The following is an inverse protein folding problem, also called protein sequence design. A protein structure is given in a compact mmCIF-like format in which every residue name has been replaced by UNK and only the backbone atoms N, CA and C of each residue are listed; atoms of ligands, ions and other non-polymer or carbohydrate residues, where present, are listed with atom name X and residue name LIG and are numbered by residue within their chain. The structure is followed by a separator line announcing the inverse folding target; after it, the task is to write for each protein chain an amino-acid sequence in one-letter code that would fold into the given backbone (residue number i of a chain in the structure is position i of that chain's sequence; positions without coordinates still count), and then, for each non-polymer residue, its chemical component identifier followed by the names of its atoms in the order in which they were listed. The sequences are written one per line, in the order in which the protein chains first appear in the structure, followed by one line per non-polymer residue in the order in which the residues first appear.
data_IF_066224789686
#
_entry.id   IF_066224789686
#
_cell.length_a   1.000
_cell.length_b   1.000
_cell.length_c   1.000
_cell.angle_alpha   90.00
_cell.angle_beta   90.00
_cell.angle_gamma   90.00
#
_symmetry.space_group_name_H-M   'P 1'
#
loop_
_entity.id
_entity.type
_entity.pdbx_description
1 polymer ?
#
# COMPACT_ATOMS: atom_id res chain seq x y z
N UNK A 1 32.35 -58.44 28.86
CA UNK A 1 32.14 -57.72 30.33
C UNK A 1 31.18 -56.79 29.99
N UNK A 2 29.62 -57.31 30.20
CA UNK A 2 28.87 -56.94 31.73
C UNK A 2 28.70 -55.51 32.14
N UNK A 3 27.79 -54.78 32.39
CA UNK A 3 26.26 -55.53 32.54
C UNK A 3 25.24 -54.48 31.98
N UNK A 4 23.88 -54.82 32.01
CA UNK A 4 22.92 -54.57 32.36
C UNK A 4 22.40 -54.65 33.66
N UNK A 5 21.45 -53.33 34.19
CA UNK A 5 19.81 -53.59 35.21
C UNK A 5 19.72 -52.13 35.23
N UNK A 6 18.20 -52.11 35.14
CA UNK A 6 17.07 -52.48 35.73
C UNK A 6 16.65 -52.05 36.19
N UNK A 7 14.91 -50.99 36.12
CA UNK A 7 13.37 -51.81 36.40
C UNK A 7 13.11 -51.17 38.12
N UNK A 8 13.05 -49.71 38.21
CA UNK A 8 11.45 -50.19 38.53
C UNK A 8 10.94 -50.25 39.68
N UNK A 9 10.44 -49.87 40.29
CA UNK A 9 9.34 -49.56 41.72
C UNK A 9 9.35 -48.38 42.53
N UNK A 10 8.15 -48.06 42.62
CA UNK A 10 6.98 -48.20 43.30
C UNK A 10 6.02 -47.10 44.26
N UNK A 11 4.73 -47.11 44.35
CA UNK A 11 4.00 -46.40 45.28
C UNK A 11 3.84 -44.80 45.49
N UNK A 12 3.27 -44.51 44.53
CA UNK A 12 1.55 -43.68 45.09
C UNK A 12 1.10 -44.26 46.48
N UNK A 13 0.02 -43.91 47.09
CA UNK A 13 -0.85 -42.47 47.12
C UNK A 13 -1.04 -41.88 48.35
N UNK A 14 -1.71 -40.73 48.47
CA UNK A 14 -2.37 -40.51 49.40
C UNK A 14 -3.33 -39.03 48.97
N UNK A 15 -4.49 -39.23 48.19
CA UNK A 15 -5.77 -38.69 49.09
C UNK A 15 -6.42 -37.70 50.18
N UNK A 16 -7.07 -36.64 49.28
CA UNK A 16 -8.20 -36.42 50.67
C UNK A 16 -8.73 -35.37 49.58
N UNK A 17 -10.07 -36.29 49.64
CA UNK A 17 -11.56 -34.79 49.42
C UNK A 17 -11.53 -33.20 48.39
N UNK A 18 -12.60 -33.60 47.73
CA UNK A 18 -14.11 -33.72 47.63
C UNK A 18 -14.61 -33.60 46.65
N UNK A 19 -15.97 -33.50 46.32
CA UNK A 19 -17.09 -32.52 45.76
C UNK A 19 -17.96 -33.75 44.80
N UNK A 20 -18.34 -34.18 44.66
CA UNK A 20 -19.63 -34.91 43.75
C UNK A 20 -20.93 -34.69 44.44
N UNK A 21 -21.89 -34.04 44.24
CA UNK A 21 -22.47 -35.08 43.38
C UNK A 21 -23.92 -34.44 41.90
N UNK A 22 -24.12 -35.01 40.61
CA UNK A 22 -25.03 -35.47 40.04
C UNK A 22 -25.93 -34.89 40.10
N UNK A 23 -26.84 -33.88 39.19
CA UNK A 23 -28.30 -34.51 38.51
C UNK A 23 -28.25 -33.55 37.46
N UNK A 24 -28.63 -33.55 36.06
CA UNK A 24 -29.46 -34.44 35.07
C UNK A 24 -30.09 -33.46 34.20
N UNK A 25 -30.35 -34.27 33.09
CA UNK A 25 -30.41 -34.09 31.91
C UNK A 25 -32.04 -33.22 32.01
N UNK A 26 -32.45 -32.58 30.79
CA UNK A 26 -33.35 -32.16 29.69
C UNK A 26 -33.84 -31.06 29.05
N UNK A 27 -33.45 -31.18 27.45
CA UNK A 27 -33.77 -30.01 27.23
C UNK A 27 -34.72 -28.86 27.60
N UNK A 28 -34.28 -28.10 26.92
CA UNK A 28 -35.86 -26.61 26.25
C UNK A 28 -34.80 -25.62 25.15
N UNK A 29 -35.40 -25.71 23.98
CA UNK A 29 -34.98 -24.36 22.98
C UNK A 29 -35.45 -23.50 23.57
N UNK A 30 -34.97 -22.37 23.51
CA UNK A 30 -35.53 -21.07 23.83
C UNK A 30 -34.53 -20.03 22.70
N UNK A 31 -35.28 -19.98 21.83
CA UNK A 31 -34.63 -19.06 20.65
C UNK A 31 -34.90 -17.33 21.22
N UNK A 32 -33.46 -16.75 21.22
CA UNK A 32 -33.87 -15.49 21.41
C UNK A 32 -32.01 -14.75 20.90
N UNK A 33 -32.57 -13.41 20.32
CA UNK A 33 -32.46 -13.08 18.99
C UNK A 33 -30.71 -12.60 18.98
N UNK A 34 -30.66 -12.83 17.81
CA UNK A 34 -29.43 -11.67 16.95
C UNK A 34 -29.45 -10.15 17.80
N UNK A 35 -28.77 -10.18 18.45
CA UNK A 35 -28.49 -8.80 19.41
C UNK A 35 -27.69 -7.96 17.96
N UNK A 36 -28.55 -7.57 16.83
CA UNK A 36 -28.03 -6.59 16.06
C UNK A 36 -26.71 -5.71 16.88
N UNK A 37 -25.33 -6.01 16.50
CA UNK A 37 -24.05 -5.31 17.17
C UNK A 37 -24.68 -3.57 17.10
N UNK A 38 -24.87 -3.13 17.58
CA UNK A 38 -25.18 -1.57 17.95
C UNK A 38 -23.80 -1.13 17.62
N UNK A 39 -24.18 -0.47 15.92
CA UNK A 39 -22.61 -0.12 15.23
C UNK A 39 -22.58 1.21 16.16
N UNK A 40 -21.08 0.63 16.86
CA UNK A 40 -20.77 1.54 17.43
C UNK A 40 -19.60 2.49 16.67
N UNK A 41 -20.56 3.56 16.11
CA UNK A 41 -19.55 4.31 15.18
C UNK A 41 -18.71 4.63 15.50
N UNK A 42 -17.69 3.81 14.48
CA UNK A 42 -16.56 4.42 15.11
C UNK A 42 -16.09 5.51 14.64
N UNK A 43 -16.39 6.72 15.35
CA UNK A 43 -16.62 8.10 15.19
C UNK A 43 -15.12 8.34 14.99
N UNK A 44 -13.87 7.78 15.17
CA UNK A 44 -12.61 8.31 14.55
C UNK A 44 -12.52 8.04 13.15
N UNK A 45 -12.91 6.22 12.98
CA UNK A 45 -13.00 6.18 11.10
C UNK A 45 -14.09 7.05 10.81
N UNK A 46 -15.08 7.29 10.81
CA UNK A 46 -15.80 7.99 10.24
C UNK A 46 -15.74 9.16 10.55
N UNK A 47 -15.02 10.04 11.34
CA UNK A 47 -14.18 12.05 10.64
C UNK A 47 -12.96 11.06 9.83
N UNK A 48 -12.57 10.20 10.22
CA UNK A 48 -11.03 9.93 8.89
C UNK A 48 -11.52 9.98 7.47
N UNK A 49 -12.86 9.77 7.27
CA UNK A 49 -13.50 9.14 6.08
C UNK A 49 -14.27 10.48 5.60
N UNK A 50 -14.65 11.25 6.64
CA UNK A 50 -15.91 12.39 5.92
C UNK A 50 -14.57 13.28 5.64
N UNK A 51 -13.49 13.28 6.21
CA UNK A 51 -12.71 14.26 6.08
C UNK A 51 -11.61 13.97 4.70
N UNK A 52 -10.87 12.86 4.87
CA UNK A 52 -10.88 12.23 3.04
C UNK A 52 -11.79 12.82 2.00
N UNK A 53 -13.57 12.61 2.12
CA UNK A 53 -14.04 12.75 1.21
C UNK A 53 -14.58 14.43 0.81
N UNK A 54 -13.96 15.61 1.83
CA UNK A 54 -14.08 16.57 1.91
C UNK A 54 -12.37 17.18 0.83
N UNK A 55 -11.24 16.57 1.50
CA UNK A 55 -10.32 16.58 0.12
C UNK A 55 -10.47 16.33 -0.92
N UNK A 56 -11.01 15.20 -1.36
CA UNK A 56 -11.38 15.18 -2.71
C UNK A 56 -11.92 15.66 -3.31
N UNK A 57 -13.16 16.31 -2.65
CA UNK A 57 -14.07 17.39 -3.33
C UNK A 57 -13.02 19.41 -3.08
N UNK A 58 -12.11 19.00 -2.51
CA UNK A 58 -11.47 20.41 -2.89
C UNK A 58 -10.72 20.25 -3.80
N UNK A 59 -9.79 18.82 -3.78
CA UNK A 59 -9.25 18.56 -5.14
C UNK A 59 -9.88 19.06 -6.56
N UNK A 60 -11.24 18.46 -6.64
CA UNK A 60 -12.29 18.40 -7.66
C UNK A 60 -12.84 19.98 -7.91
N UNK A 61 -12.45 20.83 -6.80
CA UNK A 61 -12.52 22.21 -7.05
C UNK A 61 -11.69 22.69 -7.66
N UNK A 62 -10.49 22.64 -7.18
CA UNK A 62 -9.06 22.71 -7.37
C UNK A 62 -8.88 22.80 -8.91
N UNK A 63 -9.33 21.38 -9.18
CA UNK A 63 -9.44 20.94 -10.91
C UNK A 63 -10.37 21.90 -11.49
N UNK A 64 -11.62 21.84 -11.46
CA UNK A 64 -12.47 22.56 -12.27
C UNK A 64 -11.70 24.26 -12.46
N UNK A 65 -11.65 25.15 -11.61
CA UNK A 65 -11.61 26.30 -10.97
C UNK A 65 -10.27 26.85 -11.81
N UNK A 66 -8.96 26.00 -11.65
CA UNK A 66 -7.91 26.47 -11.98
C UNK A 66 -7.29 25.57 -13.60
N UNK A 67 -7.97 24.24 -13.76
CA UNK A 67 -7.21 23.42 -14.73
C UNK A 67 -5.94 22.79 -14.26
N UNK A 68 -5.33 22.88 -13.51
CA UNK A 68 -4.40 22.15 -13.16
C UNK A 68 -4.04 21.29 -11.71
N UNK A 69 -4.08 20.64 -11.83
CA UNK A 69 -3.58 20.03 -10.36
C UNK A 69 -1.96 19.83 -10.57
N UNK A 70 -1.20 20.69 -9.45
CA UNK A 70 -0.05 20.81 -8.81
C UNK A 70 -0.10 19.73 -7.95
N UNK A 71 0.92 18.43 -8.54
CA UNK A 71 1.22 16.97 -7.48
C UNK A 71 1.88 17.85 -6.18
N UNK A 72 1.49 19.14 -5.43
CA UNK A 72 2.14 19.51 -4.66
C UNK A 72 1.63 18.48 -3.10
N UNK A 73 3.12 17.52 -2.65
CA UNK A 73 3.08 17.36 -1.44
C UNK A 73 2.41 16.58 -0.50
N UNK A 74 0.86 17.15 -0.53
CA UNK A 74 -0.19 16.52 -0.03
C UNK A 74 -0.59 15.43 0.40
N UNK A 75 -0.46 14.02 -0.48
CA UNK A 75 -0.23 13.01 -1.24
C UNK A 75 0.15 12.47 0.33
N UNK A 76 1.33 12.93 0.80
CA UNK A 76 2.03 12.44 1.76
C UNK A 76 2.19 12.72 3.26
N UNK A 77 0.97 13.97 3.37
CA UNK A 77 1.06 14.63 4.48
C UNK A 77 -0.62 14.05 4.97
N UNK A 78 -1.32 13.50 4.18
CA UNK A 78 -2.71 12.58 4.43
C UNK A 78 -2.81 11.73 5.14
N UNK A 79 -1.44 10.70 5.16
CA UNK A 79 -1.67 9.44 5.58
C UNK A 79 -0.94 9.53 7.00
N UNK A 80 -0.23 10.64 7.67
CA UNK A 80 0.34 10.61 8.56
C UNK A 80 -0.33 11.62 9.58
N UNK A 81 -1.00 12.88 9.32
CA UNK A 81 -1.61 13.50 10.18
C UNK A 81 -2.61 13.28 11.19
N UNK A 82 -2.41 13.80 12.80
CA UNK A 82 -3.80 13.52 13.19
C UNK A 82 -5.04 14.24 13.00
N UNK A 83 -6.46 13.68 12.53
CA UNK A 83 -7.75 14.23 12.60
C UNK A 83 -7.39 15.34 12.45
N UNK A 84 -7.40 16.16 13.70
CA UNK A 84 -7.23 17.74 13.78
C UNK A 84 -5.87 18.22 12.97
N UNK A 85 -4.89 17.41 12.47
CA UNK A 85 -4.11 18.36 11.83
C UNK A 85 -4.16 18.18 10.61
N UNK A 86 -5.05 17.54 10.07
CA UNK A 86 -5.49 16.91 8.67
C UNK A 86 -6.42 18.66 8.41
N UNK A 87 -7.41 18.35 9.66
CA UNK A 87 -8.68 19.90 9.42
C UNK A 87 -7.46 21.02 9.49
N UNK A 88 -7.04 21.31 10.22
CA UNK A 88 -5.87 22.51 10.23
C UNK A 88 -5.24 22.72 9.02
N UNK A 89 -5.00 21.54 8.30
CA UNK A 89 -4.90 22.00 7.05
C UNK A 89 -5.30 22.35 5.59
N UNK A 90 -7.19 21.42 5.86
CA UNK A 90 -7.72 21.68 5.08
C UNK A 90 -7.90 23.33 5.22
N UNK A 91 -7.93 23.77 6.26
CA UNK A 91 -8.70 24.86 6.99
C UNK A 91 -7.39 25.97 6.00
N UNK A 92 -6.35 26.08 6.53
CA UNK A 92 -5.45 26.61 5.55
C UNK A 92 -4.97 26.87 4.01
N UNK A 93 -5.79 25.46 3.97
CA UNK A 93 -5.66 25.23 1.55
C UNK A 93 -6.96 26.31 1.35
N UNK A 94 -8.02 25.82 2.13
CA UNK A 94 -9.51 27.03 2.08
C UNK A 94 -9.16 28.11 1.94
N UNK A 95 -8.31 28.76 2.96
CA UNK A 95 -7.96 29.95 3.44
C UNK A 95 -7.25 30.94 1.91
N UNK A 96 -6.34 29.47 1.70
CA UNK A 96 -5.33 30.27 0.30
C UNK A 96 -6.37 30.19 -0.89
N UNK A 97 -7.04 29.26 -0.76
CA UNK A 97 -8.23 29.26 -1.88
C UNK A 97 -9.04 30.15 -2.29
N UNK A 98 -9.14 31.27 -1.00
CA UNK A 98 -10.21 32.42 -0.81
C UNK A 98 -9.03 33.09 -1.37
N UNK A 99 -8.08 33.34 -0.88
CA UNK A 99 -7.34 34.87 -1.18
C UNK A 99 -6.73 34.68 -2.48
N UNK A 100 -6.70 33.22 -3.22
CA UNK A 100 -6.13 33.37 -4.45
C UNK A 100 -7.27 33.73 -5.56
N UNK A 101 -8.63 33.53 -5.13
CA UNK A 101 -9.52 33.75 -6.46
C UNK A 101 -10.79 34.80 -6.50
N UNK A 102 -10.60 35.84 -6.82
CA UNK A 102 -11.88 36.69 -6.63
C UNK A 102 -13.01 36.47 -6.77
N UNK A 103 -13.33 35.70 -7.75
CA UNK A 103 -14.76 35.08 -8.51
C UNK A 103 -15.13 33.96 -7.01
N UNK A 104 -14.50 32.83 -6.66
CA UNK A 104 -14.70 32.50 -4.97
C UNK A 104 -15.24 33.23 -4.58
N UNK A 105 -14.74 34.32 -3.96
CA UNK A 105 -14.95 35.25 -3.24
C UNK A 105 -16.29 36.07 -3.58
N UNK A 106 -16.70 36.34 -4.79
CA UNK A 106 -18.23 37.03 -5.07
C UNK A 106 -19.20 35.59 -5.22
N UNK A 107 -18.51 34.55 -5.21
CA UNK A 107 -19.33 33.41 -5.17
C UNK A 107 -20.06 32.78 -3.80
N UNK A 108 -18.90 33.30 -3.19
CA UNK A 108 -19.48 33.10 -1.40
C UNK A 108 -20.39 34.26 -1.20
N UNK A 109 -20.29 35.34 -1.53
CA UNK A 109 -21.15 36.29 -1.60
C UNK A 109 -22.33 36.27 -2.06
N UNK A 110 -22.55 35.86 -2.87
CA UNK A 110 -23.50 35.57 -3.49
C UNK A 110 -24.62 34.23 -3.00
N UNK A 111 -23.80 33.49 -2.59
CA UNK A 111 -24.21 32.56 -1.92
C UNK A 111 -24.51 32.57 -0.40
N UNK A 112 -24.16 33.63 0.15
CA UNK A 112 -24.32 34.43 1.79
C UNK A 112 -25.79 35.11 1.54
N UNK A 113 -25.95 36.04 0.42
CA UNK A 113 -26.86 36.67 -0.08
C UNK A 113 -28.19 36.20 -0.70
N UNK A 114 -28.28 34.67 -1.43
CA UNK A 114 -28.91 34.27 -2.08
C UNK A 114 -29.23 32.38 -1.44
N UNK A 115 -29.13 32.34 -0.02
CA UNK A 115 -28.66 30.79 0.49
C UNK A 115 -30.48 30.26 0.50
N UNK A 116 -31.27 31.41 0.86
CA UNK A 116 -32.74 30.79 0.84
C UNK A 116 -33.21 30.85 -0.98
N UNK A 117 -32.86 30.68 -1.75
CA UNK A 117 -32.94 30.62 -2.97
C UNK A 117 -32.18 29.02 -3.75
N UNK A 118 -31.31 28.89 -3.36
CA UNK A 118 -30.44 27.65 -3.27
C UNK A 118 -30.50 26.61 -2.43
N UNK A 119 -31.36 26.54 -1.16
CA UNK A 119 -32.00 25.74 -0.49
C UNK A 119 -33.60 25.28 -0.32
N UNK A 120 -33.69 25.27 -1.99
CA UNK A 120 -34.80 24.70 -2.57
C UNK A 120 -34.97 23.46 -1.67
N UNK A 121 -34.77 23.51 -0.93
CA UNK A 121 -35.09 21.85 -0.24
C UNK A 121 -35.55 21.31 -0.67
N UNK A 122 -36.24 19.73 -1.67
CA UNK A 122 -36.99 19.11 -1.93
C UNK A 122 -38.47 18.77 -1.23
N UNK A 123 -39.39 19.61 -1.46
CA UNK A 123 -40.36 19.41 -2.28
C UNK A 123 -40.80 19.10 -4.11
N UNK A 124 -40.33 17.92 -3.89
CA UNK A 124 -40.66 17.17 -5.43
C UNK A 124 -41.92 16.51 -4.74
N UNK A 125 -42.91 17.06 -4.80
CA UNK A 125 -44.78 17.16 -5.36
C UNK A 125 -44.76 17.43 -6.51
N UNK A 126 -44.46 16.10 -7.01
CA UNK A 126 -44.63 16.15 -8.80
C UNK A 126 -46.20 16.33 -8.63
N UNK A 127 -47.00 17.63 -8.78
CA UNK A 127 -48.59 17.46 -8.83
C UNK A 127 -48.88 16.44 -10.30
N UNK A 128 -49.24 15.42 -9.64
CA UNK A 128 -49.51 14.44 -10.81
C UNK A 128 -50.83 14.79 -11.75
N UNK A 129 -51.09 15.87 -11.55
CA UNK A 129 -52.13 16.57 -12.64
C UNK A 129 -51.76 16.75 -14.01
N UNK A 130 -50.05 16.95 -14.40
CA UNK A 130 -50.23 17.10 -15.47
C UNK A 130 -49.58 16.06 -16.48
N UNK A 131 -50.92 15.20 -17.43
CA UNK A 131 -50.03 14.32 -17.77
C UNK A 131 -49.24 14.17 -18.86
N UNK A 132 -49.16 15.59 -19.74
CA UNK A 132 -48.37 16.05 -20.68
C UNK A 132 -47.12 15.91 -20.28
N UNK A 133 -46.86 16.88 -19.07
CA UNK A 133 -45.34 16.56 -18.46
C UNK A 133 -44.69 15.46 -18.28
N UNK A 134 -45.64 14.50 -17.48
CA UNK A 134 -45.13 12.75 -17.33
C UNK A 134 -44.78 12.21 -19.08
N UNK A 135 -45.38 12.96 -19.49
CA UNK A 135 -45.27 12.39 -21.12
C UNK A 135 -43.76 12.85 -21.73
N UNK A 136 -43.74 14.41 -21.19
CA UNK A 136 -42.84 14.99 -21.92
C UNK A 136 -41.17 14.09 -21.11
N UNK A 137 -41.57 13.85 -19.87
CA UNK A 137 -40.46 13.48 -19.25
C UNK A 137 -40.40 12.08 -19.68
N UNK A 138 -41.49 11.31 -20.20
CA UNK A 138 -40.61 9.84 -20.36
C UNK A 138 -40.10 10.05 -22.24
N UNK A 139 -40.78 10.71 -23.22
CA UNK A 139 -40.68 10.90 -24.09
C UNK A 139 -38.67 11.10 -24.22
N UNK A 140 -38.52 12.71 -23.29
CA UNK A 140 -37.12 12.86 -22.91
C UNK A 140 -36.34 11.36 -22.57
N UNK A 141 -36.51 10.83 -21.89
CA UNK A 141 -35.55 9.63 -21.36
C UNK A 141 -35.76 8.33 -21.92
N UNK A 142 -36.76 8.11 -22.91
CA UNK A 142 -37.36 6.95 -23.86
C UNK A 142 -35.95 6.55 -24.63
N UNK A 143 -34.91 7.31 -24.69
CA UNK A 143 -33.93 6.65 -25.58
C UNK A 143 -32.73 5.88 -24.55
N UNK A 144 -32.87 6.37 -23.03
CA UNK A 144 -31.83 6.28 -22.20
C UNK A 144 -32.62 4.84 -22.04
N UNK A 145 -33.98 4.86 -21.58
CA UNK A 145 -34.55 3.17 -21.40
C UNK A 145 -34.58 2.38 -22.48
N UNK A 146 -34.34 2.51 -23.48
CA UNK A 146 -34.03 1.48 -24.63
C UNK A 146 -32.89 1.43 -24.94
N UNK A 147 -31.25 2.52 -24.16
CA UNK A 147 -30.07 1.99 -23.84
C UNK A 147 -30.11 0.87 -22.31
N UNK A 148 -30.82 1.10 -21.84
CA UNK A 148 -30.62 0.34 -20.50
C UNK A 148 -31.60 -0.73 -20.40
N UNK A 149 -32.45 -0.92 -21.23
CA UNK A 149 -32.73 -2.34 -21.80
C UNK A 149 -32.14 -3.10 -22.33
N UNK A 150 -31.48 -2.44 -23.31
CA UNK A 150 -30.18 -3.42 -24.21
C UNK A 150 -29.32 -3.78 -22.93
N UNK A 151 -28.62 -2.55 -22.08
CA UNK A 151 -27.85 -3.41 -20.90
C UNK A 151 -28.13 -4.07 -20.03
N UNK A 152 -29.12 -3.95 -19.66
CA UNK A 152 -29.88 -5.16 -18.85
C UNK A 152 -29.95 -6.73 -19.41
N UNK A 153 -30.73 -6.36 -20.73
CA UNK A 153 -30.18 -7.63 -21.80
C UNK A 153 -29.26 -8.09 -21.64
N UNK A 154 -28.06 -7.51 -22.23
CA UNK A 154 -26.92 -7.37 -22.13
C UNK A 154 -25.83 -8.36 -20.94
N UNK A 155 -26.58 -7.82 -19.76
CA UNK A 155 -26.01 -7.94 -18.75
C UNK A 155 -26.74 -9.49 -17.99
N UNK A 156 -28.01 -10.18 -18.51
CA UNK A 156 -28.53 -11.04 -18.00
C UNK A 156 -28.05 -12.18 -19.47
N UNK A 157 -27.77 -11.86 -20.83
CA UNK A 157 -27.10 -13.01 -21.50
C UNK A 157 -25.37 -12.74 -20.74
N UNK A 158 -24.74 -12.39 -20.06
CA UNK A 158 -23.69 -12.98 -19.58
C UNK A 158 -23.53 -14.26 -18.96
N UNK A 159 -23.29 -15.23 -19.58
CA UNK A 159 -22.98 -16.54 -18.50
C UNK A 159 -22.37 -16.24 -17.23
N UNK A 160 -22.97 -16.24 -16.16
CA UNK A 160 -22.02 -16.10 -15.01
C UNK A 160 -21.29 -17.61 -15.22
N UNK A 161 -20.10 -17.52 -14.81
CA UNK A 161 -19.30 -18.12 -14.70
C UNK A 161 -19.53 -19.55 -13.38
N UNK A 162 -19.81 -20.59 -13.91
CA UNK A 162 -20.32 -21.85 -13.50
C UNK A 162 -19.83 -21.64 -11.34
N UNK A 163 -20.63 -21.51 -10.83
CA UNK A 163 -20.73 -21.16 -9.34
C UNK A 163 -19.54 -22.36 -9.18
N UNK A 164 -19.60 -23.67 -9.43
CA UNK A 164 -18.41 -24.44 -9.44
C UNK A 164 -16.85 -24.04 -9.79
N UNK A 165 -16.81 -23.17 -10.59
CA UNK A 165 -15.70 -22.45 -10.85
C UNK A 165 -15.10 -21.39 -10.00
N UNK A 166 -16.40 -20.78 -9.58
CA UNK A 166 -15.87 -19.52 -8.07
C UNK A 166 -15.42 -20.83 -7.06
N UNK A 167 -16.12 -21.79 -6.66
CA UNK A 167 -15.75 -22.67 -5.67
C UNK A 167 -14.44 -23.29 -5.66
N UNK A 168 -13.82 -23.87 -6.79
CA UNK A 168 -12.85 -24.17 -6.69
C UNK A 168 -11.80 -23.30 -6.87
N UNK A 169 -11.72 -22.12 -7.64
CA UNK A 169 -10.97 -20.91 -7.00
C UNK A 169 -10.43 -20.82 -5.80
N UNK A 170 -11.95 -20.49 -4.73
CA UNK A 170 -11.67 -20.27 -3.14
C UNK A 170 -10.84 -21.11 -2.89
N UNK A 171 -11.01 -22.73 -3.28
CA UNK A 171 -10.66 -23.66 -2.41
C UNK A 171 -9.28 -23.78 -2.59
N UNK A 172 -8.61 -23.09 -3.85
CA UNK A 172 -7.41 -23.03 -4.27
C UNK A 172 -6.32 -22.30 -3.55
N UNK A 173 -7.43 -20.68 -3.13
CA UNK A 173 -6.69 -19.98 -1.82
C UNK A 173 -5.89 -19.95 -1.23
N UNK A 174 -5.55 -20.95 -0.46
CA UNK A 174 -4.79 -21.86 0.78
C UNK A 174 -3.75 -22.03 0.56
N UNK A 175 -3.56 -22.40 -0.96
CA UNK A 175 -2.29 -23.38 -1.86
C UNK A 175 -1.23 -21.92 -2.15
N UNK A 176 -2.20 -20.67 -2.98
CA UNK A 176 -1.37 -19.82 -3.43
C UNK A 176 -1.17 -18.36 -1.95
N UNK A 177 -1.72 -19.13 -1.02
CA UNK A 177 -1.13 -18.34 0.19
C UNK A 177 0.29 -18.69 0.63
N UNK A 178 0.32 -20.41 0.66
CA UNK A 178 1.33 -20.85 0.57
C UNK A 178 2.64 -20.96 0.07
N UNK A 179 1.84 -20.78 -1.24
CA UNK A 179 3.25 -20.74 -2.46
C UNK A 179 3.61 -18.82 -2.16
N UNK A 180 2.89 -17.95 -1.88
CA UNK A 180 3.43 -16.65 -1.79
C UNK A 180 4.37 -16.23 -0.28
N UNK A 181 3.88 -17.37 0.51
CA UNK A 181 4.75 -16.88 2.28
C UNK A 181 5.70 -17.25 1.33
N UNK A 182 6.12 -18.99 0.94
CA UNK A 182 7.29 -19.67 0.16
C UNK A 182 8.28 -18.62 -0.82
N UNK A 183 7.59 -17.91 -1.50
CA UNK A 183 8.03 -16.75 -2.41
C UNK A 183 8.54 -15.48 -1.67
N UNK A 184 8.17 -15.21 -0.91
CA UNK A 184 8.57 -14.21 -0.01
C UNK A 184 10.01 -14.91 0.81
N UNK A 185 9.81 -16.16 1.14
CA UNK A 185 11.18 -16.37 1.96
C UNK A 185 12.45 -16.72 0.93
N UNK A 186 12.04 -16.72 -0.33
CA UNK A 186 12.93 -17.30 -1.66
C UNK A 186 13.67 -15.75 -1.51
N UNK A 187 12.70 -14.74 -1.79
CA UNK A 187 13.19 -12.95 -2.39
C UNK A 187 14.30 -13.01 -1.26
N UNK A 188 13.44 -13.11 0.25
CA UNK A 188 14.52 -12.29 1.71
C UNK A 188 15.99 -12.96 1.31
N UNK A 189 15.87 -14.32 0.97
CA UNK A 189 17.11 -15.63 0.63
C UNK A 189 17.99 -14.63 -0.65
N UNK A 190 17.27 -14.59 -1.55
CA UNK A 190 17.92 -14.42 -2.78
C UNK A 190 18.48 -12.60 -2.17
N UNK A 191 18.22 -11.57 -1.38
CA UNK A 191 18.61 -10.56 -1.23
C UNK A 191 19.67 -10.19 -0.55
N UNK A 192 19.61 -11.31 0.51
CA UNK A 192 20.84 -11.35 1.05
C UNK A 192 22.16 -12.70 0.54
N UNK A 193 21.82 -13.09 -0.43
CA UNK A 193 22.42 -13.74 -1.11
C UNK A 193 23.62 -12.99 -2.44
N UNK A 194 22.65 -12.31 -2.60
CA UNK A 194 23.08 -10.89 -3.46
C UNK A 194 24.21 -10.14 -2.72
N UNK A 195 23.20 -9.78 -1.46
CA UNK A 195 24.81 -8.72 -0.27
C UNK A 195 26.51 -9.72 -0.24
N UNK A 196 25.67 -11.13 0.19
CA UNK A 196 26.84 -11.79 0.30
C UNK A 196 28.19 -11.86 -1.15
N UNK A 197 27.28 -11.91 -2.02
CA UNK A 197 28.10 -12.09 -2.95
C UNK A 197 28.45 -10.92 -3.91
N UNK A 198 27.80 -9.45 -3.36
CA UNK A 198 28.61 -8.81 -4.08
C UNK A 198 29.96 -8.14 -2.83
N UNK A 199 29.44 -8.23 -1.31
CA UNK A 199 30.35 -7.86 -0.46
C UNK A 199 31.88 -8.70 -1.12
N UNK A 200 31.70 -9.97 -0.93
CA UNK A 200 32.41 -11.01 -1.72
C UNK A 200 33.62 -10.62 -2.67
N UNK A 201 32.71 -10.62 -3.80
CA UNK A 201 33.55 -9.61 -5.20
C UNK A 201 33.54 -8.16 -4.98
N UNK A 202 33.47 -7.46 -4.16
CA UNK A 202 34.11 -6.22 -3.73
C UNK A 202 35.49 -6.24 -2.87
N UNK A 203 35.57 -7.33 -2.09
CA UNK A 203 36.30 -7.81 -1.13
C UNK A 203 37.68 -8.09 -1.89
N UNK A 204 37.16 -9.30 -3.25
CA UNK A 204 38.32 -9.75 -4.31
C UNK A 204 38.68 -8.67 -5.09
N UNK A 205 38.08 -8.10 -5.49
CA UNK A 205 38.26 -6.83 -6.04
C UNK A 205 39.29 -6.25 -5.43
N UNK A 206 39.45 -5.24 -3.75
CA UNK A 206 40.17 -4.78 -3.62
C UNK A 206 41.35 -5.17 -2.88
N UNK A 207 41.29 -6.43 -2.52
CA UNK A 207 42.53 -7.46 -2.20
C UNK A 207 43.60 -7.74 -3.09
N UNK A 208 42.44 -8.56 -4.23
CA UNK A 208 43.17 -9.24 -5.23
C UNK A 208 43.18 -8.24 -6.19
N UNK A 209 42.49 -7.18 -7.10
CA UNK A 209 43.14 -7.00 -7.90
C UNK A 209 44.00 -5.79 -7.97
N UNK A 210 43.18 -4.95 -6.81
CA UNK A 210 44.05 -3.34 -6.48
C UNK A 210 45.60 -3.74 -6.21
N UNK A 211 45.28 -4.59 -5.03
CA UNK A 211 46.83 -4.44 -4.16
C UNK A 211 47.72 -5.25 -5.05
N UNK A 212 47.35 -6.24 -6.05
CA UNK A 212 48.12 -6.81 -6.59
C UNK A 212 49.01 -5.89 -7.78
N UNK A 213 47.99 -4.50 -8.43
CA UNK A 213 47.98 -3.42 -9.59
C UNK A 213 49.11 -2.75 -8.65
N UNK A 214 49.07 -2.32 -7.21
CA UNK A 214 49.58 -1.53 -6.44
C UNK A 214 51.12 -2.07 -6.65
N UNK A 215 51.26 -3.03 -6.25
CA UNK A 215 52.52 -3.97 -6.12
C UNK A 215 53.59 -4.02 -7.04
N UNK A 216 52.55 -4.10 -8.48
CA UNK A 216 53.58 -4.30 -9.63
C UNK A 216 53.51 -3.15 -10.44
N UNK A 217 52.96 -1.90 -9.67
CA UNK A 217 53.25 -0.42 -10.41
C UNK A 217 54.24 -0.11 -9.65
N UNK A 218 54.23 -0.19 -8.47
CA UNK A 218 55.87 -0.20 -7.67
C UNK A 218 57.27 -0.95 -8.01
N UNK A 219 56.83 -2.31 -8.57
CA UNK A 219 58.11 -3.32 -9.44
C UNK A 219 58.20 -2.58 -10.32
N UNK A 220 57.91 -2.14 -11.25
CA UNK A 220 57.75 -1.25 -12.56
C UNK A 220 58.19 -0.28 -12.09
N UNK A 221 57.71 1.07 -11.27
CA UNK A 221 58.98 1.74 -10.92
C UNK A 221 60.03 1.87 -10.43
N UNK A 222 60.42 0.57 -9.86
CA UNK A 222 61.72 0.34 -9.28
C UNK A 222 62.45 -0.65 -10.40
N UNK A 223 61.80 -1.06 -11.71
CA UNK A 223 62.54 -1.19 -12.58
C UNK A 223 62.72 -0.35 -13.86
N UNK A 224 62.22 0.37 -13.67
CA UNK A 224 62.19 1.67 -14.76
C UNK A 224 63.77 2.88 -13.89
N UNK A 225 63.57 2.15 -12.83
CA UNK A 225 64.84 3.14 -12.14
C UNK A 225 66.35 2.58 -12.34
N UNK A 226 65.78 1.09 -12.29
CA UNK A 226 66.89 0.58 -12.28
C UNK A 226 67.81 0.55 -13.84
N UNK A 227 67.02 0.10 -14.78
CA UNK A 227 66.86 0.30 -16.11
C UNK A 227 67.27 1.70 -16.47
N UNK A 228 66.64 2.98 -16.18
CA UNK A 228 67.47 4.25 -16.22
C UNK A 228 69.20 4.28 -15.46
N UNK A 229 69.36 3.47 -14.52
CA UNK A 229 70.57 3.93 -14.41
C UNK A 229 71.68 3.16 -15.07
N UNK A 230 71.03 1.82 -15.31
CA UNK A 230 71.92 1.37 -16.94
C UNK A 230 72.02 2.19 -17.71
N UNK A 231 70.99 2.65 -18.54
CA UNK A 231 71.27 3.32 -19.77
C UNK A 231 72.31 4.81 -19.08
N UNK A 232 72.00 5.51 -18.06
CA UNK A 232 72.98 6.05 -17.93
C UNK A 232 74.48 6.07 -17.32
N UNK A 233 74.90 4.59 -16.79
CA UNK A 233 76.28 3.85 -16.73
C UNK A 233 76.62 3.99 -18.56
N UNK A 234 76.02 2.90 -18.80
CA UNK A 234 76.26 2.62 -20.43
C UNK A 234 76.74 3.83 -21.09
N UNK A 235 75.80 5.11 -21.01
CA UNK A 235 75.59 6.39 -22.05
C UNK A 235 77.42 7.07 -21.24
N UNK A 236 77.71 7.15 -20.21
CA UNK A 236 78.84 7.36 -19.52
C UNK A 236 80.22 6.75 -20.09
N UNK A 237 80.03 5.04 -19.94
CA UNK A 237 80.47 4.53 -20.66
C UNK A 237 81.25 4.98 -22.08
N UNK A 238 80.13 4.74 -22.83
CA UNK A 238 80.59 5.17 -24.26
C UNK A 238 81.01 6.58 -24.46
N UNK A 239 80.90 7.70 -23.78
CA UNK A 239 81.47 9.22 -24.04
C UNK A 239 82.80 9.03 -23.26
N UNK A 240 83.31 7.89 -22.33
CA UNK A 240 84.60 7.96 -21.99
C UNK A 240 85.55 7.20 -22.76
N UNK A 241 84.94 6.00 -23.73
CA UNK A 241 85.67 5.91 -24.69
C UNK A 241 85.56 6.72 -26.07
N UNK A 242 84.81 7.11 -26.46
CA UNK A 242 85.07 8.40 -27.32
C UNK A 242 85.78 9.89 -26.93
N UNK A 243 86.46 9.64 -26.08
CA UNK A 243 87.13 11.01 -25.16
C UNK A 243 88.65 10.54 -25.17
N UNK A 244 88.95 9.09 -25.30
CA UNK A 244 90.61 8.49 -24.94
C UNK A 244 90.81 8.60 -26.77
#
# INVERSE_FOLDING_TARGET
MRAKTGTSDDQTPKQLADVTPQNGTIDSVTRQPATMSTITIDHALLARQTLSGLEDRLQRLRLVIYGDVQPDDHANVAKSQSVTGRLKAIDKALGVFESQTSSVQELLRLNKHNVAKFQNKDEHYVDAGDEQVAAAVVLAHASQYESLASQLRSIQNVPLSDASSCADVISQFPRIQAAAHRAQQQQNEIAMLRQCSADLVGRWHSLGVLSLNEALAEWEERLMAAEQSIRQGQARRKRGIEAV
#
